data_IF_705552126901
#
_entry.id   IF_705552126901
#
_cell.length_a   1.000
_cell.length_b   1.000
_cell.length_c   1.000
_cell.angle_alpha   90.00
_cell.angle_beta   90.00
_cell.angle_gamma   90.00
#
_symmetry.space_group_name_H-M   'P 1'
#
loop_
_entity.id
_entity.type
_entity.pdbx_description
1 polymer ?
#
# COMPACT_ATOMS: atom_id res chain seq x y z
N UNK A 1 32.75 18.51 7.70
CA UNK A 1 31.51 18.48 6.41
C UNK A 1 31.86 20.00 5.76
N UNK A 2 32.03 19.43 4.71
CA UNK A 2 32.26 20.75 3.51
C UNK A 2 30.28 21.57 3.90
N UNK A 3 30.24 22.32 3.59
CA UNK A 3 28.60 23.57 3.20
C UNK A 3 28.19 22.14 1.84
N UNK A 4 28.29 21.74 0.92
CA UNK A 4 28.04 21.11 -0.40
C UNK A 4 27.56 19.77 0.13
N UNK A 5 28.39 19.15 1.08
CA UNK A 5 28.03 17.73 1.34
C UNK A 5 26.87 17.81 2.36
N UNK A 6 26.74 18.75 3.44
CA UNK A 6 25.15 19.20 4.18
C UNK A 6 24.24 19.69 3.40
N UNK A 7 24.11 19.71 2.30
CA UNK A 7 23.14 20.48 1.78
C UNK A 7 22.65 18.95 0.65
N UNK A 8 23.55 18.57 0.42
CA UNK A 8 23.22 17.21 -0.47
C UNK A 8 22.54 16.32 0.74
N UNK A 9 22.73 15.71 1.55
CA UNK A 9 22.15 15.00 2.88
C UNK A 9 20.56 15.95 2.65
N UNK A 10 21.13 16.90 3.27
CA UNK A 10 19.55 18.00 3.25
C UNK A 10 18.26 17.33 2.17
N UNK A 11 18.96 17.21 0.94
CA UNK A 11 18.17 17.07 0.20
C UNK A 11 17.37 15.90 -0.64
N UNK A 12 18.38 14.88 -0.05
CA UNK A 12 18.04 13.22 0.08
C UNK A 12 17.43 12.98 0.59
N UNK A 13 17.87 13.22 1.85
CA UNK A 13 16.98 13.10 3.51
C UNK A 13 15.06 13.69 2.77
N UNK A 14 15.25 14.77 2.30
CA UNK A 14 14.01 15.22 1.98
C UNK A 14 13.15 14.65 0.78
N UNK A 15 14.15 13.98 -0.10
CA UNK A 15 13.55 12.96 -1.09
C UNK A 15 12.83 11.60 -0.57
N UNK A 16 13.23 11.54 0.48
CA UNK A 16 13.06 10.27 1.29
C UNK A 16 11.77 10.14 2.22
N UNK A 17 11.56 11.49 2.75
CA UNK A 17 10.50 11.50 3.68
C UNK A 17 9.27 11.75 2.26
N UNK A 18 9.63 12.43 1.00
CA UNK A 18 8.39 12.71 0.31
C UNK A 18 7.74 11.51 -0.10
N UNK A 19 9.10 10.75 -0.50
CA UNK A 19 8.95 9.25 -0.89
C UNK A 19 8.00 8.54 0.21
N UNK A 20 8.15 8.36 1.25
CA UNK A 20 7.30 7.84 2.25
C UNK A 20 6.23 8.38 2.43
N UNK A 21 5.32 9.88 2.40
CA UNK A 21 4.53 10.28 2.29
C UNK A 21 3.56 10.06 0.77
N UNK A 22 4.22 10.03 0.04
CA UNK A 22 3.98 9.59 -1.12
C UNK A 22 3.51 8.05 -1.34
N UNK A 23 4.35 7.43 -0.66
CA UNK A 23 3.51 5.56 -0.71
C UNK A 23 2.71 5.91 0.52
N UNK A 24 2.15 6.33 1.55
CA UNK A 24 1.70 6.60 2.97
C UNK A 24 0.05 7.25 1.67
N UNK A 25 0.06 7.81 1.19
CA UNK A 25 -0.89 8.04 0.47
C UNK A 25 -1.73 7.67 -0.29
N UNK A 26 -0.75 7.20 -1.35
CA UNK A 26 -1.25 6.14 -2.40
C UNK A 26 -2.17 4.45 -2.08
N UNK A 27 -1.36 4.63 -0.51
CA UNK A 27 -1.71 2.90 0.12
C UNK A 27 -3.20 3.30 0.43
N UNK A 28 -3.41 4.51 1.00
CA UNK A 28 -4.84 5.09 1.80
C UNK A 28 -5.89 4.33 0.73
N UNK A 29 -5.42 5.43 -0.55
CA UNK A 29 -6.54 5.72 -2.07
C UNK A 29 -6.52 4.62 -2.49
N UNK A 30 -5.68 3.27 -2.59
CA UNK A 30 -5.95 2.21 -2.89
C UNK A 30 -6.99 1.20 -2.22
N UNK A 31 -6.54 1.46 -0.89
CA UNK A 31 -7.40 0.68 0.34
C UNK A 31 -8.56 1.42 0.17
N UNK A 32 -8.99 2.89 0.44
CA UNK A 32 -10.28 2.95 -0.20
C UNK A 32 -11.16 3.31 -0.93
N UNK A 33 -10.27 2.99 -2.58
CA UNK A 33 -11.32 2.44 -3.79
C UNK A 33 -11.04 0.71 -3.96
N UNK A 34 -10.92 -0.04 -3.11
CA UNK A 34 -10.99 -1.18 -2.97
C UNK A 34 -12.69 -1.51 -2.38
N UNK A 35 -13.05 -2.25 -3.21
CA UNK A 35 -14.37 -3.25 -2.45
C UNK A 35 -14.05 -3.61 -1.27
N UNK A 36 -15.06 -3.30 -0.27
CA UNK A 36 -15.42 -3.74 0.98
C UNK A 36 -15.02 -5.06 1.01
N UNK A 37 -15.49 -6.67 0.54
CA UNK A 37 -16.01 -7.22 0.37
C UNK A 37 -14.09 -7.77 0.39
N UNK A 38 -13.52 -7.52 -0.63
CA UNK A 38 -12.57 -7.96 -1.34
C UNK A 38 -11.21 -7.05 -0.17
N UNK A 39 -11.44 -6.01 0.62
CA UNK A 39 -11.07 -5.76 1.62
C UNK A 39 -10.88 -6.81 2.92
N UNK A 40 -12.33 -7.18 3.09
CA UNK A 40 -12.13 -8.29 4.48
C UNK A 40 -11.70 -9.30 3.99
N UNK A 41 -12.08 -10.52 2.94
CA UNK A 41 -11.26 -11.62 2.33
C UNK A 41 -9.97 -11.30 2.47
N UNK A 42 -8.99 -10.20 2.31
CA UNK A 42 -7.62 -10.18 2.04
C UNK A 42 -7.27 -9.94 3.45
N UNK A 43 -7.70 -8.87 4.29
CA UNK A 43 -7.61 -8.91 5.32
C UNK A 43 -7.75 -10.54 6.25
N UNK A 44 -8.53 -11.63 6.27
CA UNK A 44 -8.84 -12.54 6.81
C UNK A 44 -7.85 -13.50 5.99
N UNK A 45 -7.51 -13.82 4.53
CA UNK A 45 -6.49 -14.86 4.34
C UNK A 45 -5.11 -14.13 4.85
N UNK A 46 -4.82 -13.13 4.56
CA UNK A 46 -3.24 -12.42 4.95
C UNK A 46 -3.20 -12.55 6.48
N UNK A 47 -4.02 -12.99 7.77
CA UNK A 47 -3.69 -12.82 8.78
C UNK A 47 -3.67 -11.17 9.51
N UNK A 48 -4.33 -10.21 8.84
CA UNK A 48 -4.31 -8.93 9.56
C UNK A 48 -3.51 -8.14 9.32
N UNK A 49 -2.94 -8.12 7.72
CA UNK A 49 -1.51 -7.33 7.49
C UNK A 49 -1.41 -6.06 7.61
N UNK A 50 -0.34 -5.59 7.45
CA UNK A 50 0.04 -3.60 7.22
C UNK A 50 -0.89 -3.63 6.25
N UNK A 51 -1.48 -2.06 5.96
CA UNK A 51 -1.97 -1.48 5.37
C UNK A 51 -0.98 -1.76 3.48
N UNK A 52 0.49 -1.25 3.87
CA UNK A 52 1.17 -0.97 2.50
C UNK A 52 1.35 -2.56 2.32
N UNK A 53 1.04 -3.43 3.17
CA UNK A 53 1.05 -5.11 2.61
C UNK A 53 0.16 -5.27 1.73
N UNK A 54 -1.23 -5.42 2.60
CA UNK A 54 -2.42 -5.50 1.96
C UNK A 54 -2.68 -4.77 0.03
N UNK A 55 -1.96 -3.31 1.01
CA UNK A 55 -1.94 -2.90 -1.26
C UNK A 55 -1.37 -3.38 -2.13
N UNK A 56 0.10 -3.90 -1.41
CA UNK A 56 1.40 -4.51 -2.09
C UNK A 56 0.93 -5.84 -3.00
N UNK A 57 0.06 -6.70 -1.86
CA UNK A 57 -1.05 -7.94 -2.36
C UNK A 57 -1.87 -8.03 -3.37
N UNK A 58 -2.44 -6.99 -2.79
CA UNK A 58 -4.26 -6.64 -3.92
C UNK A 58 -3.45 -6.28 -5.49
N UNK A 59 -2.17 -5.53 -5.18
CA UNK A 59 -2.17 -4.88 -6.67
C UNK A 59 -1.50 -5.89 -7.57
N UNK A 60 -0.72 -6.50 -6.93
CA UNK A 60 0.29 -7.86 -7.42
C UNK A 60 -0.85 -8.80 -7.89
N UNK A 61 -1.72 -9.09 -7.59
CA UNK A 61 -2.71 -10.48 -7.87
C UNK A 61 -3.79 -9.96 -7.96
N UNK A 62 -4.34 -8.68 -8.40
CA UNK A 62 -5.87 -7.78 -8.32
C UNK A 62 -7.06 -9.04 -9.06
N UNK A 63 -6.76 -9.63 -10.00
CA UNK A 63 -7.64 -10.31 -10.47
C UNK A 63 -8.32 -11.70 -9.55
N UNK A 64 -7.08 -11.99 -8.97
CA UNK A 64 -7.43 -13.65 -7.81
C UNK A 64 -7.98 -12.70 -6.70
N UNK A 65 -7.89 -11.76 -6.29
CA UNK A 65 -8.45 -11.25 -5.02
C UNK A 65 -10.10 -10.87 -5.63
N UNK A 66 -10.14 -10.17 -6.64
CA UNK A 66 -11.48 -9.82 -7.27
C UNK A 66 -12.27 -10.84 -7.16
N UNK A 67 -11.97 -12.05 -7.84
CA UNK A 67 -12.60 -13.16 -8.47
C UNK A 67 -12.92 -14.07 -7.02
N UNK A 68 -11.92 -14.03 -6.06
CA UNK A 68 -12.27 -14.70 -4.54
C UNK A 68 -13.21 -14.18 -3.77
N UNK A 69 -13.31 -12.78 -3.96
CA UNK A 69 -14.12 -11.84 -3.30
C UNK A 69 -15.78 -12.24 -3.66
N UNK A 70 -15.68 -12.43 -4.79
CA UNK A 70 -17.07 -12.86 -5.62
C UNK A 70 -17.53 -14.31 -4.93
N UNK A 71 -16.39 -14.86 -4.83
CA UNK A 71 -17.16 -16.55 -4.71
C UNK A 71 -17.55 -16.48 -3.02
N UNK A 72 -16.79 -15.46 -2.52
CA UNK A 72 -17.06 -15.26 -0.88
C UNK A 72 -18.47 -14.57 -0.33
N UNK A 73 -18.78 -13.99 -1.28
CA UNK A 73 -20.46 -13.39 -1.63
C UNK A 73 -21.04 -14.19 -1.52
N UNK A 74 -20.95 -15.63 -2.96
CA UNK A 74 -21.91 -16.13 -3.36
C UNK A 74 -22.33 -17.56 -2.31
N UNK A 75 -21.81 -17.50 -1.08
CA UNK A 75 -21.75 -18.51 -0.56
C UNK A 75 -22.36 -18.42 0.89
#
# INVERSE_FOLDING_TARGET
MNKLTKYTLLVVALLLLLGIAGRCDYNESVIYNMPDNVYQVLKTELGNPSDSRLVDEYMSNRNHWDSLAIDYQLK
#
